data_IF_167041898844
#
_entry.id   IF_167041898844
#
_cell.length_a   1.000
_cell.length_b   1.000
_cell.length_c   1.000
_cell.angle_alpha   90.00
_cell.angle_beta   90.00
_cell.angle_gamma   90.00
#
_symmetry.space_group_name_H-M   'P 1'
#
loop_
_entity.id
_entity.type
_entity.pdbx_description
1 polymer ?
#
# COMPACT_ATOMS: atom_id res chain seq x y z
N UNK A 1 6.12 -29.94 -2.59
CA UNK A 1 5.44 -29.18 -1.61
C UNK A 1 5.69 -27.92 -1.86
N UNK A 2 4.68 -27.30 -2.45
CA UNK A 2 4.33 -26.03 -3.36
C UNK A 2 4.79 -25.26 -2.01
N UNK A 3 5.59 -24.33 -2.14
CA UNK A 3 5.95 -23.32 -0.89
C UNK A 3 4.05 -22.11 -1.02
N UNK A 4 3.33 -22.16 0.05
CA UNK A 4 2.35 -21.66 -0.90
C UNK A 4 2.59 -19.50 -0.68
N UNK A 5 2.74 -19.50 -1.14
CA UNK A 5 3.27 -17.59 -0.93
C UNK A 5 2.32 -17.14 -0.37
N UNK A 6 2.31 -16.10 1.31
CA UNK A 6 1.69 -15.48 1.87
C UNK A 6 0.83 -14.92 1.53
N UNK A 7 -0.19 -14.41 1.69
CA UNK A 7 -0.78 -13.09 1.40
C UNK A 7 -1.01 -12.20 2.29
N UNK A 8 -1.04 -12.56 3.57
CA UNK A 8 -0.86 -11.98 4.53
C UNK A 8 -1.97 -10.95 5.51
N UNK A 9 -2.59 -10.62 4.34
CA UNK A 9 -3.99 -9.35 4.85
C UNK A 9 -5.29 -9.60 4.70
N UNK A 10 -6.11 -9.60 5.63
CA UNK A 10 -7.25 -10.64 6.22
C UNK A 10 -8.51 -9.06 6.23
N UNK A 11 -8.04 -8.16 6.65
CA UNK A 11 -8.85 -6.80 7.11
C UNK A 11 -8.12 -5.14 6.09
N UNK A 12 -9.23 -4.86 5.38
CA UNK A 12 -9.05 -3.50 4.90
C UNK A 12 -9.26 -2.71 6.06
N UNK A 13 -8.41 -1.70 5.50
CA UNK A 13 -8.43 -0.42 6.94
C UNK A 13 -8.83 0.59 5.53
N UNK A 14 -9.42 1.60 5.93
CA UNK A 14 -9.94 2.81 5.41
C UNK A 14 -8.95 3.88 5.79
N UNK A 15 -8.61 4.75 4.38
CA UNK A 15 -7.38 5.28 4.47
C UNK A 15 -7.35 6.16 5.68
N UNK A 16 -8.09 7.00 5.84
CA UNK A 16 -7.99 7.40 6.90
C UNK A 16 -7.79 6.96 8.34
N UNK A 17 -8.52 5.78 8.78
CA UNK A 17 -7.54 5.03 9.79
C UNK A 17 -5.82 5.00 9.61
N UNK A 18 -5.53 4.62 8.48
CA UNK A 18 -3.85 3.80 8.44
C UNK A 18 -2.98 5.48 8.40
N UNK A 19 -3.69 6.54 7.97
CA UNK A 19 -3.21 7.84 7.98
C UNK A 19 -3.05 8.35 9.65
N UNK A 20 -4.39 8.71 10.57
CA UNK A 20 -4.82 8.38 11.83
C UNK A 20 -3.19 7.62 12.54
N UNK A 21 -3.18 5.82 12.02
CA UNK A 21 -2.15 5.34 12.95
C UNK A 21 -1.15 5.55 12.64
N UNK A 22 -0.92 6.12 11.62
CA UNK A 22 0.26 6.25 11.32
C UNK A 22 1.16 7.76 12.17
N UNK A 23 0.25 8.81 12.04
CA UNK A 23 0.77 9.75 12.79
C UNK A 23 0.84 9.64 14.35
N UNK A 24 0.02 8.50 14.68
CA UNK A 24 -0.49 8.62 16.50
C UNK A 24 1.36 7.52 17.00
N UNK A 25 1.83 6.70 15.94
CA UNK A 25 3.09 5.97 16.07
C UNK A 25 4.05 7.22 15.73
N UNK A 26 4.01 8.04 14.82
CA UNK A 26 5.34 9.00 14.68
C UNK A 26 5.55 10.32 15.79
N UNK A 27 4.43 10.45 16.50
CA UNK A 27 3.79 11.07 17.48
C UNK A 27 4.10 10.49 18.93
N UNK A 28 4.51 9.62 19.11
CA UNK A 28 4.54 8.05 19.92
C UNK A 28 3.36 7.76 20.70
N UNK A 29 2.48 8.15 20.46
CA UNK A 29 1.05 8.05 21.26
C UNK A 29 0.01 6.65 20.38
N UNK A 30 0.81 6.09 19.32
CA UNK A 30 0.11 4.53 19.01
C UNK A 30 0.33 3.52 20.14
N UNK A 31 -0.55 3.70 20.83
CA UNK A 31 -0.32 2.54 21.66
C UNK A 31 -1.29 1.06 21.02
N UNK A 32 -1.35 0.28 21.65
CA UNK A 32 -2.20 -1.14 21.17
C UNK A 32 -3.82 -0.61 21.39
N UNK A 33 -3.99 -0.01 22.65
CA UNK A 33 -5.35 0.77 23.07
C UNK A 33 -5.88 1.70 22.43
N UNK A 34 -4.86 2.35 21.51
CA UNK A 34 -5.32 3.38 21.11
C UNK A 34 -5.48 3.01 19.60
N UNK A 35 -5.39 2.06 18.79
CA UNK A 35 -5.56 1.40 17.80
C UNK A 35 -6.78 0.66 17.73
N UNK A 36 -6.91 0.07 19.44
CA UNK A 36 -7.96 -0.65 19.09
C UNK A 36 -9.79 0.50 19.58
N UNK A 37 -9.15 1.27 20.32
CA UNK A 37 -10.56 2.36 20.31
C UNK A 37 -10.50 3.27 18.58
N UNK A 38 -9.08 3.07 17.86
CA UNK A 38 -9.41 3.91 16.49
C UNK A 38 -10.29 2.62 15.54
N UNK A 39 -10.16 1.44 15.42
CA UNK A 39 -10.83 0.17 14.89
C UNK A 39 -12.13 0.19 15.36
N UNK A 40 -12.63 0.50 16.83
CA UNK A 40 -13.99 0.46 16.99
C UNK A 40 -14.83 1.18 16.32
N UNK A 41 -14.21 2.75 16.25
CA UNK A 41 -14.76 3.49 15.01
C UNK A 41 -15.24 2.95 13.81
N UNK A 42 -14.78 1.84 13.40
CA UNK A 42 -15.18 1.88 12.12
C UNK A 42 -15.97 0.59 12.03
N UNK A 43 -15.24 -0.33 12.78
CA UNK A 43 -15.76 -1.79 12.99
C UNK A 43 -16.37 -2.19 14.09
N UNK A 44 -17.87 -3.09 13.92
CA UNK A 44 -18.34 -3.76 15.19
C UNK A 44 -18.00 -5.14 15.02
N UNK A 45 -17.78 -5.53 16.06
CA UNK A 45 -18.05 -7.14 16.69
C UNK A 45 -16.34 -7.10 16.98
N UNK A 46 -15.70 -7.69 18.42
CA UNK A 46 -14.42 -7.87 19.13
C UNK A 46 -13.65 -8.34 17.30
N UNK A 47 -14.12 -9.44 16.91
CA UNK A 47 -13.04 -9.78 16.25
C UNK A 47 -13.03 -9.46 14.92
N UNK A 48 -13.73 -8.49 14.59
CA UNK A 48 -13.27 -7.64 12.91
C UNK A 48 -12.27 -6.99 13.67
N UNK A 49 -12.30 -5.90 15.01
CA UNK A 49 -11.68 -4.71 15.78
C UNK A 49 -10.27 -5.44 15.74
N UNK A 50 -10.02 -6.10 16.53
CA UNK A 50 -8.92 -6.94 16.45
C UNK A 50 -7.78 -7.38 15.18
N UNK A 51 -8.88 -7.77 14.47
CA UNK A 51 -8.18 -8.17 12.98
C UNK A 51 -7.54 -6.66 12.47
N UNK A 52 -8.64 -5.78 12.73
CA UNK A 52 -8.21 -4.21 11.96
C UNK A 52 -6.74 -3.85 12.88
N UNK A 53 -7.03 -3.85 14.09
CA UNK A 53 -5.74 -3.61 15.17
C UNK A 53 -4.73 -4.02 14.68
N UNK A 54 -4.39 -4.89 13.99
CA UNK A 54 -3.67 -5.88 13.88
C UNK A 54 -2.98 -5.74 12.79
N UNK A 55 -3.94 -5.63 11.75
CA UNK A 55 -3.57 -4.65 10.58
C UNK A 55 -2.35 -3.42 10.24
N UNK A 56 -3.62 -2.98 11.31
CA UNK A 56 -3.02 -1.16 11.44
C UNK A 56 -1.89 -1.10 12.09
N UNK A 57 -1.33 -2.22 13.07
CA UNK A 57 0.03 -2.38 13.57
C UNK A 57 0.82 -2.65 12.47
N UNK A 58 0.70 -3.98 11.79
CA UNK A 58 1.64 -4.39 10.53
C UNK A 58 1.84 -3.05 9.88
N UNK A 59 1.23 -2.38 9.67
CA UNK A 59 1.44 -1.23 8.53
C UNK A 59 2.20 0.09 8.88
N UNK A 60 2.55 0.00 10.55
CA UNK A 60 2.83 1.11 10.93
C UNK A 60 3.85 0.32 11.72
N UNK A 61 3.65 0.09 12.94
CA UNK A 61 4.77 0.04 13.92
C UNK A 61 5.39 -1.59 13.55
N UNK A 62 5.15 -2.24 12.82
CA UNK A 62 6.00 -3.67 12.27
C UNK A 62 6.51 -3.14 10.73
N UNK A 63 5.74 -2.49 10.48
CA UNK A 63 6.32 -1.91 8.73
C UNK A 63 7.68 -1.62 8.70
N UNK A 64 8.63 -2.28 7.79
CA UNK A 64 9.96 -2.24 7.36
C UNK A 64 10.44 -0.72 7.21
N UNK A 65 9.25 -0.12 6.67
CA UNK A 65 9.86 1.41 6.50
C UNK A 65 9.73 2.49 7.78
N UNK A 66 9.13 1.72 8.91
CA UNK A 66 9.02 2.50 10.09
C UNK A 66 10.34 3.27 10.74
N UNK A 67 11.40 2.81 10.73
CA UNK A 67 12.69 3.33 11.13
C UNK A 67 13.26 4.91 10.35
N UNK A 68 12.85 4.64 9.12
CA UNK A 68 12.76 5.57 8.25
C UNK A 68 11.94 7.00 8.08
N UNK A 69 10.58 6.31 8.34
CA UNK A 69 9.97 7.10 8.28
C UNK A 69 9.97 8.02 9.93
N UNK A 70 10.55 7.39 10.88
CA UNK A 70 10.77 8.14 12.42
C UNK A 70 11.66 9.38 12.39
N UNK A 71 12.74 8.45 11.41
CA UNK A 71 13.73 9.88 11.33
C UNK A 71 13.54 10.96 10.38
N UNK A 72 12.52 10.57 9.70
CA UNK A 72 11.94 12.04 8.97
C UNK A 72 10.90 11.89 9.38
N UNK A 73 10.24 12.04 10.65
CA UNK A 73 8.94 12.29 11.48
C UNK A 73 8.41 14.01 10.77
N UNK A 74 8.81 14.68 10.75
CA UNK A 74 8.43 16.14 10.19
C UNK A 74 8.29 16.49 8.93
N UNK A 75 9.42 15.68 8.11
CA UNK A 75 9.07 15.87 6.54
C UNK A 75 7.71 14.71 6.28
N UNK A 76 7.75 13.67 6.99
CA UNK A 76 6.38 12.71 6.71
C UNK A 76 5.10 13.44 7.13
N UNK A 77 4.72 13.79 8.16
CA UNK A 77 3.49 14.84 8.69
C UNK A 77 3.77 15.84 7.56
N UNK A 78 4.68 16.44 7.26
CA UNK A 78 4.23 17.61 6.27
C UNK A 78 3.90 16.82 4.78
N UNK A 79 4.44 15.66 4.29
CA UNK A 79 3.94 15.07 3.23
C UNK A 79 2.58 14.48 3.19
N UNK A 80 2.30 13.79 4.37
CA UNK A 80 0.69 13.88 4.50
C UNK A 80 0.01 14.57 4.28
N UNK A 81 0.19 16.19 4.49
CA UNK A 81 -0.86 17.06 3.84
C UNK A 81 -1.41 17.71 2.69
N UNK A 82 -0.17 17.13 1.64
CA UNK A 82 -0.02 16.94 0.50
C UNK A 82 -0.60 15.87 -0.31
N UNK A 83 -1.45 16.36 -0.77
CA UNK A 83 -2.32 14.61 -1.76
C UNK A 83 -1.67 14.43 -2.48
N UNK A 84 -0.74 14.34 -3.55
CA UNK A 84 0.27 13.51 -3.93
C UNK A 84 1.30 13.11 -3.39
N UNK A 85 1.95 13.49 -2.42
CA UNK A 85 2.84 13.29 -1.22
C UNK A 85 2.01 11.99 -0.32
N UNK A 86 1.46 12.44 0.46
CA UNK A 86 0.38 11.45 0.94
C UNK A 86 0.05 9.91 -0.12
N UNK A 87 -0.22 10.23 -1.50
CA UNK A 87 -0.21 9.27 -2.36
C UNK A 87 0.76 8.32 -1.76
N UNK A 88 1.60 9.09 -2.74
CA UNK A 88 3.29 7.93 -2.16
C UNK A 88 3.42 7.28 -1.04
N UNK A 89 3.61 8.04 -0.15
CA UNK A 89 3.99 8.02 1.49
C UNK A 89 2.88 6.34 1.44
N UNK A 90 1.77 6.49 1.77
CA UNK A 90 0.61 5.49 2.11
C UNK A 90 0.47 4.05 1.16
N UNK A 91 0.89 4.31 -0.20
CA UNK A 91 1.15 3.29 -1.15
C UNK A 91 2.54 2.71 -0.49
N UNK A 92 3.60 3.13 -0.58
CA UNK A 92 4.72 2.61 -0.12
C UNK A 92 4.78 1.93 1.23
N UNK A 93 3.74 2.41 2.27
CA UNK A 93 3.81 1.69 3.32
C UNK A 93 2.83 0.49 3.64
N UNK A 94 1.62 0.93 2.26
CA UNK A 94 0.94 -0.41 1.93
C UNK A 94 1.76 -1.49 1.28
N UNK A 95 2.16 -0.83 0.36
CA UNK A 95 3.45 -2.14 -0.53
C UNK A 95 4.71 -2.47 0.48
N UNK A 96 5.27 -1.56 1.15
CA UNK A 96 6.09 -2.64 2.16
C UNK A 96 5.97 -3.45 3.11
N UNK A 97 4.57 -3.54 4.16
CA UNK A 97 4.38 -3.82 5.13
C UNK A 97 3.47 -5.64 3.92
N UNK A 98 2.86 -5.37 2.81
CA UNK A 98 2.38 -6.72 2.10
C UNK A 98 2.82 -7.05 1.00
N UNK A 99 3.53 -7.77 0.44
CA UNK A 99 4.49 -8.11 -0.53
C UNK A 99 3.36 -8.49 -1.68
N UNK A 100 1.56 -8.64 -1.28
CA UNK A 100 0.43 -8.84 -1.90
C UNK A 100 0.54 -7.50 -2.57
N UNK A 101 0.42 -6.45 -1.82
CA UNK A 101 0.19 -5.10 -2.29
C UNK A 101 1.51 -4.44 -3.41
N UNK A 102 2.13 -4.88 -3.20
CA UNK A 102 3.93 -4.20 -4.04
C UNK A 102 3.21 -5.21 -5.68
N UNK A 103 3.06 -6.29 -5.20
CA UNK A 103 2.87 -7.16 -6.54
C UNK A 103 1.97 -7.08 -7.56
N UNK A 104 0.69 -6.17 -6.92
CA UNK A 104 -0.68 -5.91 -7.73
C UNK A 104 -0.69 -4.60 -7.92
N UNK A 105 0.50 -3.52 -7.73
CA UNK A 105 0.73 -2.46 -8.03
C UNK A 105 2.23 -2.80 -9.47
N UNK A 106 2.82 -3.70 -8.79
CA UNK A 106 3.87 -3.93 -10.56
C UNK A 106 2.75 -4.16 -11.15
N UNK A 107 2.14 -5.37 -11.03
CA UNK A 107 1.49 -5.89 -12.53
C UNK A 107 0.36 -5.23 -12.92
N UNK A 108 -0.35 -3.94 -12.33
CA UNK A 108 -1.01 -3.25 -12.70
C UNK A 108 -0.46 -1.90 -13.84
N UNK A 109 0.66 -1.74 -13.10
CA UNK A 109 1.57 -0.86 -13.69
C UNK A 109 2.19 -1.29 -14.75
N UNK A 110 1.96 -2.77 -15.31
CA UNK A 110 2.47 -3.50 -16.89
C UNK A 110 1.44 -3.43 -17.44
N UNK A 111 0.38 -3.21 -17.04
CA UNK A 111 -0.81 -3.07 -17.98
C UNK A 111 -1.36 -1.91 -18.32
N UNK A 112 -1.01 -0.96 -17.33
CA UNK A 112 -1.44 0.54 -17.39
C UNK A 112 -0.16 1.01 -18.55
N UNK A 113 0.93 0.88 -18.50
CA UNK A 113 1.99 1.29 -19.48
C UNK A 113 1.60 0.90 -20.90
N UNK A 114 0.36 0.09 -21.24
CA UNK A 114 0.26 -0.01 -22.63
C UNK A 114 -1.09 -0.71 -22.91
N UNK A 115 -2.05 0.11 -22.14
CA UNK A 115 -3.16 0.26 -22.59
C UNK A 115 -3.96 1.33 -21.17
N UNK A 116 -4.83 1.91 -21.88
CA UNK A 116 -5.07 3.00 -21.10
C UNK A 116 -6.50 2.94 -19.51
N UNK A 117 -6.96 1.81 -19.47
CA UNK A 117 -8.11 0.73 -18.45
C UNK A 117 -7.46 -0.67 -18.86
N UNK A 118 -7.54 -1.00 -17.26
CA UNK A 118 -7.07 -2.62 -17.05
C UNK A 118 -8.24 -3.44 -16.15
N UNK A 119 -9.43 -4.30 -16.84
CA UNK A 119 -10.07 -5.05 -16.55
C UNK A 119 -9.96 -5.52 -15.22
N UNK A 120 -10.54 -5.91 -13.65
CA UNK A 120 -10.66 -6.29 -12.67
C UNK A 120 -10.32 -7.91 -12.96
N UNK A 121 -10.70 -8.34 -13.87
CA UNK A 121 -10.78 -10.20 -14.21
C UNK A 121 -9.17 -10.26 -14.81
N UNK A 122 -8.62 -9.33 -15.42
CA UNK A 122 -7.42 -9.45 -15.57
C UNK A 122 -6.15 -9.34 -14.54
N UNK A 123 -6.47 -8.47 -14.15
CA UNK A 123 -5.32 -7.94 -12.82
C UNK A 123 -5.77 -9.39 -12.11
N UNK A 124 -7.03 -9.85 -11.74
CA UNK A 124 -7.47 -11.20 -11.08
C UNK A 124 -6.71 -12.17 -11.42
N UNK A 125 -6.85 -12.63 -12.88
CA UNK A 125 -6.07 -13.71 -13.15
C UNK A 125 -4.41 -13.61 -13.38
N UNK A 126 -3.94 -12.66 -13.70
CA UNK A 126 -2.19 -12.47 -13.50
C UNK A 126 -1.63 -12.19 -11.86
N UNK A 127 -2.31 -12.31 -10.80
CA UNK A 127 -2.16 -12.41 -9.44
C UNK A 127 -2.53 -13.67 -8.98
N UNK A 128 -3.71 -14.43 -9.79
CA UNK A 128 -3.62 -16.15 -9.52
C UNK A 128 -2.74 -16.99 -10.06
N UNK A 129 -2.14 -16.77 -11.24
CA UNK A 129 -0.83 -17.16 -11.86
C UNK A 129 0.61 -16.93 -10.77
N UNK A 130 0.84 -15.77 -9.98
CA UNK A 130 1.45 -16.20 -8.92
C UNK A 130 1.75 -16.67 -7.66
N UNK A 131 -0.07 -16.71 -6.94
CA UNK A 131 -0.46 -16.94 -5.81
C UNK A 131 -1.43 -18.46 -5.72
N UNK A 132 -1.31 -18.95 -6.71
CA UNK A 132 -2.00 -19.93 -7.05
C UNK A 132 -3.50 -19.93 -6.99
N UNK A 133 -3.92 -21.35 -6.39
CA UNK A 133 -5.60 -21.83 -5.95
C UNK A 133 -5.53 -20.64 -4.55
N UNK A 134 -4.70 -20.06 -3.87
CA UNK A 134 -4.58 -19.30 -2.35
C UNK A 134 -6.09 -18.60 -2.13
N UNK A 135 -6.93 -19.57 -1.61
CA UNK A 135 -8.55 -19.08 -0.96
C UNK A 135 -8.47 -17.63 -0.48
N UNK A 136 -7.60 -17.11 0.12
CA UNK A 136 -6.81 -15.96 0.38
C UNK A 136 -7.24 -14.35 -0.53
N UNK A 137 -6.88 -15.19 -1.92
CA UNK A 137 -6.98 -14.07 -2.90
C UNK A 137 -8.10 -13.49 -3.48
N UNK A 138 -9.23 -13.45 -3.37
CA UNK A 138 -10.15 -12.20 -3.58
C UNK A 138 -10.13 -11.49 -2.53
N UNK A 139 -10.31 -12.04 -0.88
CA UNK A 139 -10.30 -11.40 0.13
C UNK A 139 -9.07 -10.12 0.52
N UNK A 140 -7.46 -10.61 -0.51
CA UNK A 140 -7.13 -10.03 -0.04
C UNK A 140 -7.10 -8.45 -1.19
N UNK A 141 -7.18 -9.23 -2.81
CA UNK A 141 -8.06 -7.90 -3.44
C UNK A 141 -8.95 -6.70 -2.94
N UNK A 142 -9.97 -7.59 -1.99
CA UNK A 142 -10.61 -6.15 -1.78
C UNK A 142 -10.82 -6.05 -0.21
N UNK A 143 -8.79 -5.85 -0.18
CA UNK A 143 -8.43 -5.04 0.76
C UNK A 143 -8.01 -3.80 0.24
N UNK A 144 -6.61 -4.54 -0.47
CA UNK A 144 -5.61 -3.99 -0.86
C UNK A 144 -6.37 -2.47 -2.48
N UNK A 145 -6.97 -3.38 -2.77
CA UNK A 145 -7.37 -2.35 -3.80
C UNK A 145 -8.26 -1.41 -3.75
N UNK A 146 -9.30 -1.49 -2.64
CA UNK A 146 -9.38 0.03 -2.29
C UNK A 146 -9.06 0.83 -1.48
N UNK A 147 -7.63 0.30 -0.35
CA UNK A 147 -6.75 1.24 0.38
C UNK A 147 -6.22 1.95 -1.09
N UNK A 148 -5.15 1.23 -2.17
CA UNK A 148 -4.58 2.27 -2.77
C UNK A 148 -5.37 3.35 -4.22
N UNK A 149 -7.31 2.78 -4.00
CA UNK A 149 -7.81 3.69 -4.57
C UNK A 149 -7.74 4.52 -3.60
N UNK A 150 -8.18 4.55 -2.18
CA UNK A 150 -8.43 5.66 -1.39
C UNK A 150 -7.11 6.78 -1.27
N UNK A 151 -6.18 6.08 -1.41
CA UNK A 151 -4.95 6.77 -1.16
C UNK A 151 -4.63 7.38 -2.39
N UNK A 152 -4.92 7.53 -3.78
CA UNK A 152 -5.15 8.11 -5.45
C UNK A 152 -4.01 7.37 -5.90
N UNK A 153 -3.51 6.32 -5.46
CA UNK A 153 -2.67 5.56 -6.36
C UNK A 153 -3.07 5.14 -8.20
N UNK A 154 -4.28 4.77 -7.85
CA UNK A 154 -4.94 4.83 -9.01
C UNK A 154 -6.64 4.92 -8.61
N UNK A 155 -7.22 4.70 -9.73
CA UNK A 155 -8.21 4.93 -9.89
C UNK A 155 -9.63 4.21 -11.07
N UNK A 156 -11.10 4.00 -10.25
CA UNK A 156 -11.68 3.40 -10.69
C UNK A 156 -12.80 4.10 -11.70
N UNK A 157 -12.80 3.96 -12.65
CA UNK A 157 -13.88 5.09 -13.50
C UNK A 157 -15.36 4.44 -13.51
N UNK A 158 -15.21 3.26 -13.49
CA UNK A 158 -16.53 2.36 -13.45
C UNK A 158 -16.17 1.01 -12.68
N UNK A 159 -17.17 0.27 -12.45
CA UNK A 159 -17.13 -1.17 -12.02
C UNK A 159 -16.29 -1.86 -12.97
N UNK A 160 -15.41 -2.59 -12.10
CA UNK A 160 -14.52 -3.18 -13.10
C UNK A 160 -13.39 -3.00 -14.27
N UNK A 161 -13.31 -1.47 -14.08
CA UNK A 161 -11.90 -1.51 -14.28
C UNK A 161 -10.86 0.09 -13.85
N UNK A 162 -9.82 -0.30 -13.95
CA UNK A 162 -8.75 -0.05 -13.32
C UNK A 162 -8.16 1.56 -14.84
N UNK A 163 -8.04 2.84 -14.03
CA UNK A 163 -7.06 3.51 -14.81
C UNK A 163 -5.61 4.27 -14.09
N UNK A 164 -4.91 4.67 -14.66
CA UNK A 164 -3.34 5.31 -14.46
C UNK A 164 -3.74 6.19 -13.79
N UNK A 165 -3.57 6.92 -12.70
CA UNK A 165 -3.41 7.83 -12.10
C UNK A 165 -1.82 8.21 -11.64
N UNK A 166 -1.42 9.76 -12.45
CA UNK A 166 -0.23 9.74 -12.00
C UNK A 166 0.49 10.88 -11.11
N UNK A 167 0.75 10.84 -9.96
CA UNK A 167 1.11 11.49 -8.71
C UNK A 167 2.68 12.81 -9.46
N UNK A 168 2.03 14.24 -8.78
CA UNK A 168 2.73 14.91 -9.69
C UNK A 168 3.11 16.14 -8.29
N UNK A 169 3.50 16.66 -8.50
CA UNK A 169 4.40 17.61 -7.56
C UNK A 169 4.20 17.09 -6.09
N UNK A 170 5.05 15.81 -5.80
CA UNK A 170 5.23 15.22 -4.53
C UNK A 170 6.56 15.58 -4.07
N UNK A 171 6.61 15.74 -2.78
CA UNK A 171 7.53 16.03 -2.19
C UNK A 171 9.18 14.80 -2.25
N UNK A 172 10.20 15.59 -2.77
CA UNK A 172 11.44 14.17 -2.76
C UNK A 172 10.96 12.97 -1.73
N UNK A 173 10.53 13.29 -0.03
CA UNK A 173 10.56 12.60 0.72
C UNK A 173 9.57 11.15 0.40
N UNK A 174 8.72 11.95 0.15
CA UNK A 174 7.63 11.02 -0.18
C UNK A 174 8.04 10.09 -1.86
N UNK A 175 8.55 10.22 -2.31
CA UNK A 175 8.64 9.45 -3.82
C UNK A 175 9.65 8.77 -2.83
N UNK A 176 10.89 8.77 -2.21
CA UNK A 176 11.72 8.02 -1.30
C UNK A 176 11.18 7.27 -0.78
N UNK A 177 10.28 7.73 0.33
CA UNK A 177 9.39 6.76 0.68
C UNK A 177 9.02 5.60 -0.16
N UNK A 178 8.24 5.63 -1.41
CA UNK A 178 7.45 4.74 -2.42
C UNK A 178 8.76 4.08 -2.90
N UNK A 179 9.92 4.99 -3.60
CA UNK A 179 10.79 4.35 -4.00
C UNK A 179 11.79 3.06 -3.04
N UNK A 180 11.56 3.29 -1.70
CA UNK A 180 12.19 2.38 -0.60
C UNK A 180 11.29 0.88 -0.70
N UNK A 181 9.76 1.19 -0.65
CA UNK A 181 9.27 -0.28 -0.75
C UNK A 181 9.12 -0.92 -1.96
N UNK A 182 10.08 -0.29 -3.00
CA UNK A 182 10.15 -1.03 -3.89
C UNK A 182 11.19 -1.79 -3.81
N UNK A 183 12.31 -0.87 -3.34
CA UNK A 183 13.81 -1.69 -3.02
C UNK A 183 13.51 -2.56 -2.22
N UNK A 184 12.87 -2.65 -0.96
CA UNK A 184 12.89 -3.97 -0.27
C UNK A 184 12.22 -5.14 -1.13
N UNK A 185 11.66 -5.16 -1.90
CA UNK A 185 10.94 -6.22 -2.69
C UNK A 185 11.49 -6.59 -3.63
N UNK A 186 13.21 -5.87 -4.36
CA UNK A 186 13.73 -5.78 -4.83
C UNK A 186 15.80 -6.02 -4.49
N UNK A 187 15.80 -6.72 -3.43
CA UNK A 187 17.28 -6.46 -2.42
C UNK A 187 18.78 -6.84 -3.51
N UNK A 188 18.34 -7.55 -4.83
CA UNK A 188 19.44 -7.91 -5.60
C UNK A 188 19.99 -6.55 -6.20
N UNK A 189 18.82 -5.40 -6.53
CA UNK A 189 19.28 -4.44 -7.08
C UNK A 189 20.26 -3.09 -5.80
N UNK A 190 20.88 -2.41 -6.91
CA UNK A 190 21.95 -1.32 -6.40
C UNK A 190 20.66 -0.05 -5.91
N UNK A 191 21.20 0.65 -4.96
CA UNK A 191 20.07 1.63 -4.24
C UNK A 191 20.10 2.63 -4.99
N UNK A 192 21.37 2.83 -6.44
CA UNK A 192 21.02 4.18 -7.37
C UNK A 192 20.68 3.56 -8.40
N UNK A 193 19.79 2.67 -8.36
CA UNK A 193 19.51 1.99 -9.72
C UNK A 193 18.55 2.79 -10.48
N UNK A 194 18.34 3.14 -11.38
CA UNK A 194 17.77 3.82 -12.15
C UNK A 194 16.17 3.07 -12.77
N UNK A 195 15.25 3.60 -12.23
CA UNK A 195 13.80 3.12 -11.71
C UNK A 195 13.01 3.52 -12.69
N UNK A 196 13.09 4.39 -13.90
CA UNK A 196 12.24 4.62 -14.67
C UNK A 196 11.43 3.25 -15.73
N UNK A 197 12.56 2.57 -15.92
CA UNK A 197 11.79 1.25 -16.92
C UNK A 197 11.09 -0.03 -16.23
N UNK A 198 10.71 0.55 -14.45
CA UNK A 198 10.03 -0.32 -13.44
C UNK A 198 8.59 0.20 -13.43
N UNK A 199 7.54 -0.76 -13.95
CA UNK A 199 5.95 -0.94 -14.30
C UNK A 199 6.10 -0.53 -12.67
N UNK A 200 6.79 -0.47 -11.67
CA UNK A 200 6.33 -0.21 -10.38
C UNK A 200 6.03 1.81 -10.15
N UNK A 201 6.82 1.98 -11.10
CA UNK A 201 6.73 3.56 -11.05
C UNK A 201 5.98 4.18 -12.08
N UNK A 202 5.64 3.02 -12.69
CA UNK A 202 4.14 3.91 -13.85
C UNK A 202 2.97 4.77 -13.10
N UNK A 203 3.41 5.04 -12.23
CA UNK A 203 1.82 6.09 -11.20
C UNK A 203 2.44 7.05 -10.73
N UNK A 204 3.86 8.01 -10.91
CA UNK A 204 4.87 8.98 -10.59
C UNK A 204 5.01 9.20 -11.76
N UNK A 205 4.44 10.83 -11.84
CA UNK A 205 5.31 11.41 -12.97
C UNK A 205 7.07 11.81 -12.28
N UNK A 206 7.85 11.04 -13.38
CA UNK A 206 9.87 11.38 -12.99
C UNK A 206 9.85 12.37 -13.57
#
# INVERSE_FOLDING_TARGET
>A
MSNKIEIGINQRIPIGLLEMSLQAVLEGTGTPEYFYELAATEYHGENRIKKATYVMNRLTHRNPLMPFLQEHKEEVLAGLRNKPSRTLILSGIINSAYSFGYDLTEILGKYLHVQEQVPTHLLSAKLAEKYGSNRSLPNAMNCIIPMHIEAGLFHRPYPGFFELRKAENYSPLAFEVYRRSFLQHNPALPHNVEIIDYAYFEFVQL
#
